data_IF_820252339354
#
_entry.id   IF_820252339354
#
_cell.length_a   1.000
_cell.length_b   1.000
_cell.length_c   1.000
_cell.angle_alpha   90.00
_cell.angle_beta   90.00
_cell.angle_gamma   90.00
#
_symmetry.space_group_name_H-M   'P 1'
#
loop_
_entity.id
_entity.type
_entity.pdbx_description
1 polymer ?
#
# COMPACT_ATOMS: atom_id res chain seq x y z
N UNK A 1 -18.35 7.94 -15.58
CA UNK A 1 -17.14 8.34 -15.39
C UNK A 1 -16.11 8.68 -16.04
N UNK A 2 -15.89 10.31 -16.19
CA UNK A 2 -14.97 10.38 -17.53
C UNK A 2 -13.96 9.76 -17.35
N UNK A 3 -13.70 9.70 -18.44
CA UNK A 3 -11.83 8.91 -18.63
C UNK A 3 -10.66 9.67 -17.81
N UNK A 4 -10.81 11.18 -17.67
CA UNK A 4 -10.03 11.73 -17.02
C UNK A 4 -10.02 11.47 -15.30
N UNK A 5 -11.39 11.50 -15.15
CA UNK A 5 -11.71 10.85 -13.74
C UNK A 5 -11.22 9.50 -13.30
N UNK A 6 -11.11 8.57 -14.17
CA UNK A 6 -10.97 7.24 -14.36
C UNK A 6 -9.44 6.98 -14.05
N UNK A 7 -8.63 7.81 -14.62
CA UNK A 7 -7.37 7.94 -14.92
C UNK A 7 -6.76 8.68 -13.53
N UNK A 8 -7.51 9.88 -12.97
CA UNK A 8 -7.05 10.38 -12.08
C UNK A 8 -7.29 9.11 -10.58
N UNK A 9 -8.32 8.49 -10.65
CA UNK A 9 -8.90 7.76 -9.80
C UNK A 9 -7.48 6.47 -9.41
N UNK A 10 -7.25 6.10 -10.62
CA UNK A 10 -6.42 4.92 -10.27
C UNK A 10 -4.66 5.37 -9.86
N UNK A 11 -4.58 6.50 -10.69
CA UNK A 11 -2.91 6.99 -10.72
C UNK A 11 -2.94 7.46 -8.99
N UNK A 12 -4.00 7.85 -8.34
CA UNK A 12 -3.99 7.99 -7.02
C UNK A 12 -4.01 6.88 -6.13
N UNK A 13 -4.51 5.34 -6.28
CA UNK A 13 -4.75 4.67 -5.90
C UNK A 13 -3.47 3.98 -5.88
N UNK A 14 -2.93 3.61 -6.91
CA UNK A 14 -1.27 3.10 -7.31
C UNK A 14 -0.34 4.11 -6.78
N UNK A 15 0.09 4.80 -6.31
CA UNK A 15 0.93 6.34 -5.57
C UNK A 15 0.42 5.60 -4.40
N UNK A 16 -1.19 6.11 -3.56
CA UNK A 16 -1.27 5.53 -2.32
C UNK A 16 -0.73 4.61 -1.82
N UNK A 17 -1.40 3.13 -2.73
CA UNK A 17 -0.55 1.84 -2.38
C UNK A 17 0.75 1.64 -2.44
N UNK A 18 1.65 2.16 -3.67
CA UNK A 18 2.96 2.13 -3.16
C UNK A 18 3.32 2.80 -2.09
N UNK A 19 2.84 3.86 -1.61
CA UNK A 19 3.06 4.64 -0.81
C UNK A 19 2.85 3.89 0.73
N UNK A 20 1.92 2.91 1.02
CA UNK A 20 1.66 1.99 2.39
C UNK A 20 2.70 0.39 2.07
N UNK A 21 3.05 0.75 0.78
CA UNK A 21 3.87 -0.46 0.68
C UNK A 21 5.18 -0.22 1.63
N UNK A 22 5.68 1.39 0.70
CA UNK A 22 7.38 1.43 1.29
C UNK A 22 6.75 1.76 2.87
N UNK A 23 5.97 2.54 3.34
CA UNK A 23 6.01 2.94 4.82
C UNK A 23 5.68 1.47 5.51
N UNK A 24 5.19 0.03 5.16
CA UNK A 24 5.14 -1.10 6.05
C UNK A 24 6.61 -1.44 5.77
N UNK A 25 7.25 -1.13 4.97
CA UNK A 25 8.99 -1.76 4.89
C UNK A 25 9.60 -1.00 5.53
N UNK A 26 9.61 0.26 5.93
CA UNK A 26 10.32 1.25 6.66
C UNK A 26 9.87 0.99 8.22
N UNK A 27 8.73 0.67 8.20
CA UNK A 27 8.05 0.20 9.73
C UNK A 27 8.62 -1.72 9.92
N UNK A 28 8.69 -2.18 8.94
CA UNK A 28 9.78 -3.35 9.33
C UNK A 28 11.51 -2.96 9.67
N UNK A 29 12.00 -2.68 8.65
CA UNK A 29 13.55 -2.15 8.96
C UNK A 29 14.27 -1.04 9.56
N UNK A 30 13.27 -0.13 10.15
CA UNK A 30 13.83 0.93 10.40
C UNK A 30 13.11 1.53 11.65
N UNK A 31 11.78 1.78 11.69
CA UNK A 31 10.91 2.43 13.01
C UNK A 31 11.22 1.60 14.28
N UNK A 32 10.63 -0.09 13.95
CA UNK A 32 10.20 -0.62 15.03
C UNK A 32 11.43 -1.39 15.52
N UNK A 33 11.57 -1.49 16.89
CA UNK A 33 12.84 -2.18 17.74
C UNK A 33 12.58 -3.48 17.52
N UNK A 34 13.31 -4.46 17.34
CA UNK A 34 13.26 -5.71 17.04
C UNK A 34 12.37 -6.09 18.02
N UNK A 35 11.63 -6.03 18.76
CA UNK A 35 10.43 -6.32 19.78
C UNK A 35 9.40 -7.29 18.63
N UNK A 36 9.33 -8.77 18.04
CA UNK A 36 8.87 -9.07 17.58
C UNK A 36 7.72 -10.00 18.23
N UNK A 37 7.02 -8.41 18.90
CA UNK A 37 5.53 -8.90 19.50
C UNK A 37 4.80 -9.77 18.14
N UNK A 38 3.77 -10.58 17.86
CA UNK A 38 2.80 -10.76 17.45
C UNK A 38 2.25 -9.81 16.14
N UNK A 39 1.60 -8.84 17.10
CA UNK A 39 0.90 -7.71 16.55
C UNK A 39 1.66 -6.63 16.09
N UNK A 40 2.92 -6.78 16.20
CA UNK A 40 3.33 -5.80 14.91
C UNK A 40 4.12 -6.77 13.76
N UNK A 41 4.07 -7.32 13.85
CA UNK A 41 4.00 -8.72 12.28
C UNK A 41 3.23 -8.73 11.55
N UNK A 42 1.65 -8.67 12.33
CA UNK A 42 0.42 -8.82 11.84
C UNK A 42 0.09 -7.39 11.05
N UNK A 43 0.19 -6.36 11.90
CA UNK A 43 -0.21 -5.17 11.47
C UNK A 43 0.91 -4.24 10.35
N UNK A 44 2.17 -5.01 9.94
CA UNK A 44 3.14 -4.67 8.93
C UNK A 44 2.74 -5.40 7.66
N UNK A 45 2.39 -6.73 8.10
CA UNK A 45 1.77 -7.35 6.83
C UNK A 45 0.62 -7.42 6.35
N UNK A 46 -0.37 -6.54 7.00
CA UNK A 46 -1.98 -6.13 6.66
C UNK A 46 -1.31 -4.80 6.03
N UNK A 47 -0.67 -3.97 6.50
CA UNK A 47 -0.20 -2.08 5.51
C UNK A 47 0.29 -2.75 4.30
N UNK A 48 1.12 -3.94 4.48
CA UNK A 48 1.69 -4.72 2.96
C UNK A 48 0.64 -5.13 1.89
N UNK A 49 0.42 -5.26 2.15
CA UNK A 49 -0.99 -6.24 1.81
C UNK A 49 -2.32 -5.41 1.35
N UNK A 50 -2.33 -4.81 2.10
CA UNK A 50 -3.60 -3.34 1.69
C UNK A 50 -2.90 -2.61 0.49
N UNK A 51 -1.75 -2.21 0.93
CA UNK A 51 -1.23 -1.31 -0.42
C UNK A 51 -0.77 -1.81 -1.46
N UNK A 52 -0.46 -3.28 -1.82
CA UNK A 52 -0.18 -4.21 -2.57
C UNK A 52 -1.97 -4.29 -3.10
N UNK A 53 -2.71 -4.08 -2.87
CA UNK A 53 -4.15 -4.87 -3.28
C UNK A 53 -4.63 -3.33 -3.88
N UNK A 54 -4.35 -2.20 -3.29
CA UNK A 54 -4.67 -0.98 -3.40
C UNK A 54 -3.85 -0.61 -4.81
N UNK A 55 -2.95 -0.91 -4.57
CA UNK A 55 -1.84 -0.98 -6.20
C UNK A 55 -2.36 -1.17 -7.29
N UNK A 56 -2.34 -2.37 -6.86
CA UNK A 56 -2.74 -3.62 -8.11
C UNK A 56 -4.66 -3.19 -8.67
N UNK A 57 -5.68 -2.52 -7.66
CA UNK A 57 -6.62 -2.19 -8.38
C UNK A 57 -6.84 -0.69 -8.94
N UNK A 58 -6.01 -0.18 -8.87
CA UNK A 58 -5.84 1.36 -9.51
C UNK A 58 -4.63 0.72 -11.08
N UNK A 59 -3.91 -0.14 -10.90
CA UNK A 59 -3.48 -0.64 -11.96
C UNK A 59 -4.41 -1.43 -13.06
N UNK A 60 -5.49 -2.19 -12.77
CA UNK A 60 -6.27 -2.83 -12.94
C UNK A 60 -7.32 -1.90 -13.98
N UNK A 61 -7.54 -0.23 -13.02
CA UNK A 61 -8.35 0.24 -13.56
C UNK A 61 -8.34 1.28 -15.02
N UNK A 62 -6.88 1.37 -15.03
CA UNK A 62 -6.06 1.90 -16.83
C UNK A 62 -6.13 0.47 -17.51
N UNK A 63 -6.60 -0.32 -17.27
CA UNK A 63 -6.50 -1.47 -18.57
C UNK A 63 -7.34 -1.57 -19.08
#
# INVERSE_FOLDING_TARGET
MDESLRAFLAIAMMTSGLALVAYAGYLHYVALPAEHAPRHVIIRTTLFVAGLVLALLGAGILR
#
